data_IF_137809409104
#
_entry.id   IF_137809409104
#
_cell.length_a   1.000
_cell.length_b   1.000
_cell.length_c   1.000
_cell.angle_alpha   90.00
_cell.angle_beta   90.00
_cell.angle_gamma   90.00
#
_symmetry.space_group_name_H-M   'P 1'
#
loop_
_entity.id
_entity.type
_entity.pdbx_description
1 polymer ?
#
# COMPACT_ATOMS: atom_id res chain seq x y z
N UNK A 1 2.12 -4.34 -33.66
CA UNK A 1 3.37 -4.53 -32.46
C UNK A 1 2.88 -3.86 -31.47
N UNK A 2 1.80 -3.92 -30.39
CA UNK A 2 2.14 -3.58 -29.35
C UNK A 2 2.16 -4.70 -27.87
N UNK A 3 2.41 -5.71 -28.06
CA UNK A 3 2.41 -6.67 -27.19
C UNK A 3 3.76 -7.13 -26.94
N UNK A 4 4.48 -6.60 -27.39
CA UNK A 4 6.42 -6.73 -27.32
C UNK A 4 6.09 -5.76 -26.14
N UNK A 5 6.40 -4.31 -26.48
CA UNK A 5 6.48 -2.92 -25.38
C UNK A 5 5.67 -3.52 -24.24
N UNK A 6 4.23 -3.90 -24.10
CA UNK A 6 3.48 -4.50 -22.60
C UNK A 6 4.24 -5.36 -21.86
N UNK A 7 4.68 -6.56 -22.79
CA UNK A 7 5.49 -7.27 -22.12
C UNK A 7 6.92 -7.00 -21.67
N UNK A 8 7.80 -6.39 -22.51
CA UNK A 8 9.09 -5.95 -21.80
C UNK A 8 8.83 -4.87 -20.69
N UNK A 9 7.65 -4.28 -20.57
CA UNK A 9 7.32 -3.33 -19.23
C UNK A 9 7.04 -4.22 -18.09
N UNK A 10 6.31 -5.09 -18.55
CA UNK A 10 5.60 -6.56 -17.12
C UNK A 10 7.14 -6.59 -16.70
N UNK A 11 7.77 -7.49 -17.68
CA UNK A 11 8.95 -8.03 -17.59
C UNK A 11 10.12 -7.25 -16.76
N UNK A 12 10.04 -5.69 -17.59
CA UNK A 12 10.99 -5.06 -16.55
C UNK A 12 10.76 -4.58 -15.40
N UNK A 13 9.25 -4.47 -15.20
CA UNK A 13 8.65 -4.02 -13.73
C UNK A 13 9.10 -5.62 -12.48
N UNK A 14 8.95 -6.78 -13.38
CA UNK A 14 9.25 -7.88 -12.12
C UNK A 14 10.15 -8.28 -12.43
N UNK A 15 11.59 -7.91 -13.48
CA UNK A 15 12.68 -8.03 -13.21
C UNK A 15 13.69 -7.30 -12.19
N UNK A 16 13.57 -6.03 -12.76
CA UNK A 16 14.17 -4.53 -11.88
C UNK A 16 13.24 -4.69 -10.20
N UNK A 17 12.20 -4.65 -10.43
CA UNK A 17 11.63 -4.61 -9.07
C UNK A 17 11.67 -5.79 -8.09
N UNK A 18 11.46 -7.41 -8.87
CA UNK A 18 11.41 -8.03 -7.42
C UNK A 18 12.54 -8.70 -7.48
N UNK A 19 13.18 -9.28 -8.84
CA UNK A 19 14.67 -9.80 -8.32
C UNK A 19 15.51 -9.04 -8.17
N UNK A 20 15.76 -7.71 -9.03
CA UNK A 20 16.88 -7.08 -8.93
C UNK A 20 17.02 -6.21 -8.00
N UNK A 21 15.57 -5.28 -7.36
CA UNK A 21 15.54 -4.66 -6.13
C UNK A 21 16.19 -3.12 -6.55
N UNK A 22 16.09 -2.88 -7.96
CA UNK A 22 17.67 -1.58 -8.38
C UNK A 22 16.24 -0.45 -8.50
N UNK A 23 15.18 -0.64 -8.18
CA UNK A 23 14.22 0.89 -8.15
C UNK A 23 12.55 0.24 -7.42
N UNK A 24 12.10 1.58 -6.79
CA UNK A 24 11.28 1.56 -5.84
C UNK A 24 10.38 1.35 -7.12
N UNK A 25 8.95 0.49 -6.92
CA UNK A 25 7.69 0.58 -6.99
C UNK A 25 7.31 2.00 -7.39
N UNK A 26 6.79 1.89 -8.52
CA UNK A 26 5.60 3.70 -8.78
C UNK A 26 4.37 3.46 -8.33
N UNK A 27 4.65 4.68 -7.81
CA UNK A 27 3.05 4.94 -7.42
C UNK A 27 2.03 4.69 -8.14
N UNK A 28 0.55 4.06 -7.27
CA UNK A 28 -0.97 4.00 -7.98
C UNK A 28 -1.01 4.87 -9.19
N UNK A 29 -0.62 6.53 -8.72
CA UNK A 29 -0.50 7.90 -9.10
C UNK A 29 0.17 8.08 -10.57
N UNK A 30 1.36 7.77 -10.98
CA UNK A 30 1.84 7.35 -11.80
C UNK A 30 1.66 6.22 -13.10
N UNK A 31 1.61 4.99 -12.23
CA UNK A 31 0.54 4.26 -13.16
C UNK A 31 -0.57 4.50 -13.85
N UNK A 32 -1.35 4.85 -13.26
CA UNK A 32 -2.87 5.98 -14.24
C UNK A 32 -2.32 6.34 -14.80
N UNK A 33 -0.86 7.30 -14.70
CA UNK A 33 -1.07 8.76 -15.92
C UNK A 33 -0.26 7.87 -16.94
N UNK A 34 0.56 6.67 -16.90
CA UNK A 34 0.80 6.04 -18.09
C UNK A 34 -0.12 5.39 -18.88
N UNK A 35 -0.63 4.98 -18.18
CA UNK A 35 -2.05 3.82 -19.02
C UNK A 35 -2.79 5.12 -19.25
N UNK A 36 -3.29 5.92 -18.84
CA UNK A 36 -3.95 7.28 -19.70
C UNK A 36 -3.55 7.52 -20.94
N UNK A 37 -2.02 8.10 -21.12
CA UNK A 37 -1.17 8.42 -22.19
C UNK A 37 -1.37 6.66 -23.18
N UNK A 38 -1.13 5.94 -22.17
CA UNK A 38 -1.39 4.42 -23.67
C UNK A 38 -2.79 4.47 -24.15
N UNK A 39 -3.61 4.65 -23.50
CA UNK A 39 -4.82 4.77 -24.12
C UNK A 39 -5.34 5.86 -24.98
N UNK A 40 -4.35 6.87 -25.07
CA UNK A 40 -4.58 7.95 -25.96
C UNK A 40 -3.77 7.58 -27.64
N UNK A 41 -2.57 7.26 -27.44
CA UNK A 41 -1.98 6.90 -28.31
C UNK A 41 -2.44 5.46 -28.79
N UNK A 42 -2.78 4.28 -28.10
CA UNK A 42 -3.60 3.03 -28.45
C UNK A 42 -4.99 3.80 -29.50
N UNK A 43 -5.79 4.80 -29.22
CA UNK A 43 -6.89 5.26 -29.75
C UNK A 43 -6.67 6.05 -31.08
N UNK A 44 -5.23 7.17 -31.08
CA UNK A 44 -5.25 8.04 -32.03
C UNK A 44 -4.79 6.69 -33.69
N UNK A 45 -3.70 5.78 -33.06
CA UNK A 45 -3.09 4.61 -33.68
C UNK A 45 -4.57 3.85 -34.58
N UNK A 46 -5.31 3.67 -33.70
CA UNK A 46 -6.82 2.91 -34.38
C UNK A 46 -7.26 3.74 -35.25
N UNK A 47 -7.72 4.95 -34.78
CA UNK A 47 -8.06 5.97 -35.47
C UNK A 47 -7.34 6.03 -36.97
N UNK A 48 -6.14 6.31 -37.11
CA UNK A 48 -5.19 6.69 -38.36
C UNK A 48 -5.01 5.65 -39.06
N UNK A 49 -4.95 4.22 -38.42
CA UNK A 49 -5.13 3.32 -39.27
C UNK A 49 -6.52 3.26 -40.17
N UNK A 50 -7.58 3.14 -39.50
CA UNK A 50 -8.79 3.14 -39.61
C UNK A 50 -9.17 3.77 -41.41
N UNK A 51 -8.60 5.17 -40.97
CA UNK A 51 -8.97 6.46 -42.13
C UNK A 51 -7.91 6.19 -43.34
N UNK A 52 -6.69 5.24 -42.92
CA UNK A 52 -6.12 4.72 -44.22
C UNK A 52 -6.02 4.66 -45.30
N UNK A 53 -5.99 5.48 -46.63
CA UNK A 53 -6.02 4.75 -47.77
C UNK A 53 -5.80 3.36 -48.20
N UNK A 54 -5.22 2.97 -47.54
CA UNK A 54 -4.53 1.55 -47.62
C UNK A 54 -5.66 0.37 -46.75
N UNK A 55 -6.26 1.02 -46.15
CA UNK A 55 -7.14 0.06 -45.32
C UNK A 55 -8.80 0.07 -46.23
N UNK A 56 -8.51 1.38 -46.54
CA UNK A 56 -10.16 2.05 -47.26
C UNK A 56 -10.25 1.22 -48.10
N UNK A 57 -8.92 0.98 -49.62
CA UNK A 57 -8.82 0.15 -50.57
C UNK A 57 -8.84 -1.25 -50.61
N UNK A 58 -8.81 -1.49 -49.18
CA UNK A 58 -8.57 -3.01 -49.26
C UNK A 58 -9.77 -3.62 -48.49
N UNK A 59 -11.13 -3.31 -48.25
CA UNK A 59 -12.11 -3.88 -47.50
C UNK A 59 -12.98 -4.65 -48.98
N UNK A 60 -12.46 -4.71 -50.68
CA UNK A 60 -13.00 -5.56 -51.15
C UNK A 60 -12.71 -6.71 -51.58
N UNK A 61 -11.04 -6.84 -51.37
CA UNK A 61 -10.32 -7.81 -51.81
C UNK A 61 -9.60 -8.88 -50.52
N UNK A 62 -9.85 -10.05 -50.44
CA UNK A 62 -9.30 -10.94 -49.48
C UNK A 62 -7.80 -11.38 -49.10
N UNK A 63 -6.82 -10.52 -49.96
CA UNK A 63 -5.65 -10.46 -49.62
C UNK A 63 -5.30 -9.64 -48.58
N UNK A 64 -5.99 -8.56 -47.92
CA UNK A 64 -5.14 -7.45 -47.15
C UNK A 64 -5.75 -7.96 -45.65
N UNK A 65 -5.98 -8.76 -45.21
CA UNK A 65 -6.65 -9.36 -44.27
C UNK A 65 -5.77 -9.16 -42.83
N UNK A 66 -4.54 -9.09 -43.06
CA UNK A 66 -3.62 -8.55 -41.91
C UNK A 66 -3.85 -7.42 -41.52
N UNK A 67 -3.67 -6.03 -42.36
CA UNK A 67 -4.23 -4.85 -42.01
C UNK A 67 -5.88 -4.30 -41.25
N UNK A 68 -6.81 -5.44 -42.40
CA UNK A 68 -7.95 -5.04 -41.27
C UNK A 68 -8.11 -5.67 -39.73
N UNK A 69 -7.47 -6.80 -39.68
CA UNK A 69 -6.99 -7.58 -38.44
C UNK A 69 -6.30 -6.41 -37.31
N UNK A 70 -5.33 -5.17 -37.96
CA UNK A 70 -4.46 -4.59 -37.63
C UNK A 70 -5.19 -3.66 -36.39
N UNK A 71 -6.22 -2.77 -37.70
CA UNK A 71 -7.11 -1.87 -36.61
C UNK A 71 -7.88 -2.23 -35.59
N UNK A 72 -8.68 -3.61 -35.84
CA UNK A 72 -9.30 -4.10 -35.22
C UNK A 72 -9.01 -4.82 -33.86
N UNK A 73 -7.55 -4.97 -33.67
CA UNK A 73 -6.90 -5.63 -32.73
C UNK A 73 -6.56 -4.57 -31.58
N UNK A 74 -6.44 -3.28 -32.09
CA UNK A 74 -5.93 -1.69 -31.74
C UNK A 74 -7.60 -1.21 -31.38
N UNK A 75 -8.29 -1.56 -31.55
CA UNK A 75 -9.59 -0.87 -30.89
C UNK A 75 -10.02 -1.92 -29.94
N UNK A 76 -9.33 -3.32 -29.97
CA UNK A 76 -10.22 -4.16 -28.72
C UNK A 76 -8.84 -4.26 -27.78
N UNK A 77 -7.73 -3.65 -27.75
CA UNK A 77 -6.54 -3.69 -27.02
C UNK A 77 -7.24 -2.12 -26.26
N UNK A 78 -7.57 -1.23 -26.99
CA UNK A 78 -7.83 0.13 -26.41
C UNK A 78 -8.85 -0.16 -25.40
N UNK A 79 -10.54 -0.60 -25.65
CA UNK A 79 -11.14 -1.11 -25.11
C UNK A 79 -10.70 -2.35 -23.61
N UNK A 80 -10.21 -3.11 -23.46
CA UNK A 80 -9.23 -3.73 -22.37
C UNK A 80 -8.87 -2.75 -21.77
N UNK A 81 -7.74 -1.70 -22.10
CA UNK A 81 -7.04 -1.01 -21.03
C UNK A 81 -8.02 0.48 -20.88
N UNK A 82 -9.32 0.71 -21.32
CA UNK A 82 -10.11 1.47 -20.90
C UNK A 82 -10.80 0.89 -19.66
N UNK A 83 -11.52 -0.52 -20.06
CA UNK A 83 -11.95 -1.28 -19.27
C UNK A 83 -11.05 -1.42 -17.25
N UNK A 84 -9.44 -1.61 -17.63
CA UNK A 84 -8.47 -1.70 -16.69
C UNK A 84 -8.63 -0.81 -15.66
N UNK A 85 -7.97 0.37 -16.80
CA UNK A 85 -8.27 1.78 -16.15
C UNK A 85 -9.41 1.84 -15.57
N UNK A 86 -10.42 1.93 -15.62
CA UNK A 86 -11.74 2.14 -15.35
C UNK A 86 -11.96 1.15 -13.74
N UNK A 87 -11.54 -0.18 -14.09
CA UNK A 87 -11.43 -0.65 -12.38
C UNK A 87 -10.74 0.05 -11.47
N UNK A 88 -9.77 0.45 -11.90
CA UNK A 88 -8.82 1.37 -11.09
C UNK A 88 -9.66 2.28 -10.47
N UNK A 89 -10.80 2.48 -10.62
CA UNK A 89 -11.51 3.74 -10.29
C UNK A 89 -12.66 3.35 -9.67
N UNK A 90 -13.36 1.77 -9.98
CA UNK A 90 -14.50 1.26 -9.31
C UNK A 90 -13.71 1.43 -8.11
N UNK A 91 -14.05 2.23 -7.14
CA UNK A 91 -14.13 1.87 -5.47
C UNK A 91 -15.15 2.83 -5.06
N UNK A 92 -16.28 2.34 -5.35
CA UNK A 92 -17.75 3.05 -5.32
C UNK A 92 -18.57 2.41 -5.24
N UNK A 93 -18.78 1.38 -3.94
CA UNK A 93 -19.95 0.95 -3.82
C UNK A 93 -19.77 0.64 -2.48
N UNK A 94 -19.98 1.91 -1.63
CA UNK A 94 -20.20 1.53 -0.02
C UNK A 94 -21.29 0.68 0.13
N UNK A 95 -20.98 -1.05 0.21
CA UNK A 95 -21.46 -1.34 1.07
C UNK A 95 -21.41 -1.37 2.21
N UNK A 96 -22.82 -0.82 3.12
CA UNK A 96 -22.13 -0.76 4.81
C UNK A 96 -22.77 -2.01 5.14
N UNK A 97 -21.50 -2.57 5.24
CA UNK A 97 -20.84 -3.85 6.02
C UNK A 97 -20.12 -3.26 7.35
N UNK A 98 -20.59 -3.67 8.54
CA UNK A 98 -19.83 -3.24 9.53
C UNK A 98 -19.28 -4.64 9.51
N UNK A 99 -18.12 -4.19 8.79
CA UNK A 99 -17.27 -5.43 8.77
C UNK A 99 -16.18 -5.17 10.11
N UNK A 100 -16.26 -5.92 11.15
CA UNK A 100 -15.54 -6.31 12.06
C UNK A 100 -14.60 -6.87 11.62
N UNK A 101 -13.35 -6.04 11.04
CA UNK A 101 -12.17 -6.48 10.19
C UNK A 101 -10.98 -7.08 10.82
N UNK A 102 -11.21 -8.39 10.97
CA UNK A 102 -10.71 -9.72 11.62
C UNK A 102 -9.79 -9.39 10.40
N UNK A 103 -8.42 -9.42 10.42
CA UNK A 103 -7.42 -9.15 9.68
C UNK A 103 -6.91 -10.24 8.48
N UNK A 104 -7.08 -9.91 7.46
CA UNK A 104 -6.21 -10.34 6.71
C UNK A 104 -5.34 -11.30 6.44
N UNK A 105 -4.38 -11.23 7.25
CA UNK A 105 -3.01 -11.43 7.73
C UNK A 105 -2.48 -11.97 9.35
N UNK A 106 -3.62 -11.15 9.99
CA UNK A 106 -3.56 -11.97 11.05
C UNK A 106 -4.16 -13.05 11.52
N UNK A 107 -5.11 -13.53 10.75
CA UNK A 107 -6.22 -14.74 10.46
C UNK A 107 -7.25 -13.86 11.44
N UNK A 108 -8.34 -15.45 11.69
CA UNK A 108 -9.19 -15.54 12.93
C UNK A 108 -8.44 -15.34 14.24
N UNK A 109 -8.61 -13.96 15.08
CA UNK A 109 -8.91 -13.75 16.17
C UNK A 109 -9.79 -15.16 16.76
N UNK A 110 -8.87 -16.54 16.87
CA UNK A 110 -9.90 -17.51 17.76
C UNK A 110 -10.24 -17.11 19.19
N UNK A 111 -11.30 -17.06 19.87
CA UNK A 111 -11.36 -17.51 21.15
C UNK A 111 -13.17 -17.96 21.64
N UNK A 112 -12.31 -18.64 22.41
CA UNK A 112 -13.82 -19.13 23.74
C UNK A 112 -12.49 -19.32 25.13
N UNK A 113 -12.48 -18.95 26.16
CA UNK A 113 -12.76 -18.83 27.37
C UNK A 113 -12.23 -17.81 28.51
N UNK A 114 -13.23 -17.27 29.14
CA UNK A 114 -13.03 -16.21 29.76
C UNK A 114 -11.50 -16.11 30.72
N UNK A 115 -10.72 -16.67 30.38
CA UNK A 115 -9.28 -16.03 30.73
C UNK A 115 -8.21 -16.31 29.83
N UNK A 116 -8.42 -17.12 28.66
CA UNK A 116 -7.26 -17.18 28.04
C UNK A 116 -7.16 -15.74 26.52
N UNK A 117 -6.21 -15.56 26.76
CA UNK A 117 -5.44 -14.95 25.53
C UNK A 117 -5.62 -14.89 24.13
N UNK A 118 -5.94 -14.05 23.56
CA UNK A 118 -6.41 -13.93 22.37
C UNK A 118 -5.43 -13.73 20.94
N UNK A 119 -4.70 -14.61 20.46
CA UNK A 119 -3.71 -14.76 19.52
C UNK A 119 -4.09 -14.86 18.41
N UNK A 120 -3.49 -14.02 17.35
CA UNK A 120 -3.87 -13.79 15.86
C UNK A 120 -3.35 -15.20 15.16
N UNK A 121 -4.05 -16.14 14.39
CA UNK A 121 -3.35 -17.26 13.66
C UNK A 121 -2.82 -16.72 12.45
N UNK A 122 -1.67 -16.70 11.90
CA UNK A 122 -1.14 -16.46 10.33
C UNK A 122 -1.82 -17.23 9.41
N UNK A 123 -2.69 -16.81 8.48
CA UNK A 123 -3.25 -17.04 7.45
C UNK A 123 -2.94 -17.15 6.09
N UNK A 124 -1.92 -16.10 6.09
CA UNK A 124 -1.12 -16.23 4.66
C UNK A 124 0.52 -15.88 4.97
N UNK A 125 0.99 -16.68 3.94
CA UNK A 125 2.49 -16.25 4.19
C UNK A 125 3.40 -16.95 5.11
N UNK A 126 3.19 -17.25 6.44
CA UNK A 126 3.85 -17.50 7.58
C UNK A 126 3.35 -18.41 8.75
N UNK A 127 3.88 -19.64 8.94
CA UNK A 127 2.91 -20.74 10.11
C UNK A 127 3.21 -19.94 11.17
N UNK A 128 1.90 -20.34 12.51
CA UNK A 128 2.01 -20.00 13.49
C UNK A 128 3.17 -20.37 14.30
N UNK A 129 3.71 -21.75 13.85
CA UNK A 129 4.86 -22.45 14.55
C UNK A 129 5.92 -21.55 14.00
N UNK A 130 6.37 -20.74 12.81
CA UNK A 130 7.51 -19.95 12.60
C UNK A 130 7.33 -18.55 13.42
N UNK A 131 5.98 -17.83 13.60
CA UNK A 131 6.12 -16.80 14.52
C UNK A 131 6.09 -16.94 16.06
N UNK A 132 6.33 -18.43 16.41
CA UNK A 132 6.36 -18.99 18.11
C UNK A 132 7.72 -18.84 18.03
N UNK A 133 8.24 -19.71 16.90
CA UNK A 133 9.99 -20.27 16.70
C UNK A 133 10.64 -18.50 16.94
N UNK A 134 10.15 -17.29 16.15
CA UNK A 134 10.77 -16.33 15.88
C UNK A 134 10.87 -15.18 17.48
N UNK A 135 9.49 -15.72 18.18
CA UNK A 135 9.43 -15.06 19.31
C UNK A 135 10.25 -15.75 20.58
N UNK A 136 10.29 -17.02 20.35
CA UNK A 136 10.96 -17.79 21.69
C UNK A 136 12.79 -17.19 21.35
N UNK A 137 13.05 -17.68 20.12
CA UNK A 137 14.55 -17.56 19.68
C UNK A 137 15.00 -15.88 19.61
N UNK A 138 14.30 -14.85 19.10
CA UNK A 138 14.39 -13.62 18.82
C UNK A 138 13.98 -12.34 19.27
N UNK A 139 13.14 -12.59 19.93
CA UNK A 139 12.37 -11.45 20.79
C UNK A 139 11.88 -11.41 22.31
N UNK A 140 11.26 -12.69 22.73
CA UNK A 140 11.18 -13.11 24.14
C UNK A 140 12.23 -13.47 24.71
N UNK A 141 11.44 -13.23 26.53
CA UNK A 141 12.11 -12.90 27.53
C UNK A 141 13.70 -13.74 27.84
N UNK A 142 13.09 -15.04 27.45
CA UNK A 142 13.95 -16.00 27.12
C UNK A 142 14.99 -16.57 25.94
N UNK A 143 14.80 -15.35 24.82
CA UNK A 143 15.63 -15.44 23.52
C UNK A 143 17.13 -15.35 24.21
N UNK A 144 17.76 -16.17 23.37
CA UNK A 144 19.25 -16.47 23.37
C UNK A 144 19.93 -15.08 23.08
N UNK A 145 20.68 -13.86 23.78
CA UNK A 145 21.29 -13.07 23.43
C UNK A 145 22.73 -13.48 22.47
N UNK A 146 22.70 -12.42 21.14
CA UNK A 146 24.08 -12.52 19.94
C UNK A 146 23.93 -11.73 19.42
N UNK A 147 25.14 -11.25 19.08
CA UNK A 147 25.35 -10.37 17.80
C UNK A 147 24.24 -10.05 16.84
N UNK A 148 23.62 -11.01 16.68
CA UNK A 148 22.47 -10.68 15.57
C UNK A 148 21.21 -10.83 16.32
N UNK A 149 21.18 -10.93 17.84
CA UNK A 149 19.91 -10.68 18.68
C UNK A 149 20.17 -10.06 19.57
N UNK A 150 19.19 -8.89 19.70
CA UNK A 150 19.55 -7.91 20.80
C UNK A 150 18.38 -8.60 21.64
N UNK A 151 18.05 -8.05 23.20
CA UNK A 151 16.88 -8.09 23.80
C UNK A 151 15.97 -6.87 23.39
N UNK A 152 15.00 -7.54 22.82
CA UNK A 152 14.57 -6.49 22.51
C UNK A 152 13.73 -5.81 23.69
N UNK A 153 13.16 -6.91 24.32
CA UNK A 153 12.56 -6.52 25.63
C UNK A 153 12.90 -5.98 27.02
N UNK A 154 14.40 -5.80 26.80
CA UNK A 154 15.22 -4.83 27.47
C UNK A 154 15.58 -3.37 26.94
N UNK A 155 14.82 -3.06 26.17
CA UNK A 155 14.52 -1.40 25.75
C UNK A 155 13.73 -1.02 25.95
N UNK A 156 13.37 -0.69 27.04
CA UNK A 156 12.20 0.09 27.24
C UNK A 156 11.83 1.26 26.43
N UNK A 157 12.35 1.54 25.31
CA UNK A 157 11.87 2.98 24.79
C UNK A 157 11.40 2.43 23.36
N UNK A 158 10.62 1.27 23.47
CA UNK A 158 9.33 1.22 22.03
C UNK A 158 8.13 1.82 22.70
N UNK A 159 7.53 2.23 21.47
CA UNK A 159 6.17 3.13 20.93
C UNK A 159 5.27 2.31 21.77
N UNK A 160 5.33 1.30 22.39
CA UNK A 160 4.58 0.32 23.31
C UNK A 160 4.42 0.33 24.34
N UNK A 161 5.66 0.20 25.10
CA UNK A 161 5.82 1.11 26.64
C UNK A 161 5.73 2.40 26.83
N UNK A 162 5.66 3.37 25.62
CA UNK A 162 4.98 4.75 25.72
C UNK A 162 3.72 4.69 26.02
N UNK A 163 3.12 3.52 25.12
CA UNK A 163 1.39 3.71 25.44
C UNK A 163 1.19 3.33 26.78
N UNK A 164 1.31 1.93 27.02
CA UNK A 164 1.33 1.12 28.49
C UNK A 164 2.16 2.18 29.76
N UNK A 165 3.02 3.01 29.29
CA UNK A 165 3.41 4.28 30.68
C UNK A 165 2.42 5.56 30.66
N UNK A 166 2.30 6.02 29.78
CA UNK A 166 1.04 6.80 29.35
C UNK A 166 -0.56 6.48 29.47
N UNK A 167 -0.85 5.90 29.72
CA UNK A 167 -2.37 4.61 29.89
C UNK A 167 -3.16 5.40 28.33
N UNK A 168 -2.15 4.59 26.97
CA UNK A 168 -3.57 5.10 25.99
C UNK A 168 -2.57 6.36 25.38
N UNK A 169 -1.70 7.10 25.87
CA UNK A 169 -1.66 8.73 25.13
C UNK A 169 -0.53 8.17 25.07
N UNK A 170 -0.09 9.31 23.52
CA UNK A 170 1.28 9.32 23.29
C UNK A 170 1.27 10.99 22.81
N UNK A 171 2.80 12.06 23.41
CA UNK A 171 3.32 12.89 23.19
C UNK A 171 4.14 12.55 22.09
N UNK A 172 3.90 13.72 20.90
CA UNK A 172 5.01 14.04 19.68
C UNK A 172 5.26 15.39 19.86
N UNK A 173 6.60 14.96 19.77
CA UNK A 173 7.08 16.50 18.75
C UNK A 173 7.56 16.17 17.76
N UNK A 174 6.63 17.23 16.65
CA UNK A 174 7.46 17.71 15.68
C UNK A 174 8.43 17.55 15.37
N UNK A 175 9.15 16.93 14.62
CA UNK A 175 10.68 18.00 14.19
C UNK A 175 10.46 18.41 12.42
N UNK A 176 10.06 19.81 12.01
CA UNK A 176 10.04 20.06 10.95
C UNK A 176 11.35 20.74 10.11
N UNK A 177 12.15 19.48 9.49
CA UNK A 177 13.39 19.81 8.77
C UNK A 177 13.65 20.66 7.27
N UNK A 178 12.47 21.57 7.34
CA UNK A 178 12.35 22.30 5.99
C UNK A 178 12.81 23.62 6.14
N UNK A 179 13.82 24.49 4.72
CA UNK A 179 14.00 25.53 5.09
C UNK A 179 12.48 26.63 4.63
N UNK A 180 11.46 25.81 4.29
CA UNK A 180 10.11 26.47 4.08
C UNK A 180 9.45 26.61 6.02
N UNK A 181 8.98 27.68 5.60
CA UNK A 181 8.18 28.47 7.57
C UNK A 181 7.13 27.50 6.80
N UNK A 182 6.66 26.70 8.23
CA UNK A 182 5.65 26.31 8.82
C UNK A 182 4.64 26.98 9.40
N UNK A 183 3.49 27.20 9.01
CA UNK A 183 2.40 28.24 9.31
C UNK A 183 1.78 27.23 10.41
N UNK A 184 0.86 27.59 10.92
CA UNK A 184 0.03 27.28 12.02
C UNK A 184 -1.33 26.42 11.76
N UNK A 185 -1.62 26.95 10.54
CA UNK A 185 -2.70 26.44 10.21
C UNK A 185 -1.97 24.74 9.74
N UNK A 186 -1.07 24.69 9.29
CA UNK A 186 -0.74 23.74 8.27
C UNK A 186 -0.13 22.67 9.83
N UNK A 187 0.28 23.42 10.70
CA UNK A 187 1.28 22.79 12.43
C UNK A 187 0.02 22.18 12.82
N UNK A 188 -1.57 22.68 12.83
CA UNK A 188 -2.60 21.94 13.28
C UNK A 188 -2.96 20.74 12.66
N UNK A 189 -2.87 20.28 11.41
CA UNK A 189 -3.64 19.07 10.76
C UNK A 189 -2.24 18.31 10.88
N UNK A 190 -1.35 18.24 11.28
CA UNK A 190 -0.50 17.07 12.14
C UNK A 190 -1.24 16.16 13.13
N UNK A 191 -1.64 16.56 14.08
CA UNK A 191 -2.04 16.13 15.45
C UNK A 191 -3.39 14.61 14.75
N UNK A 192 -4.44 15.67 13.72
CA UNK A 192 -5.25 14.86 13.09
C UNK A 192 -4.86 13.75 12.55
N UNK A 193 -3.67 14.07 11.85
CA UNK A 193 -2.88 13.13 11.02
C UNK A 193 -2.81 11.76 11.50
N UNK A 194 -1.72 12.37 12.62
CA UNK A 194 -0.93 11.30 13.50
C UNK A 194 -2.36 10.70 14.33
N UNK A 195 -3.14 11.00 14.75
CA UNK A 195 -4.82 10.54 15.68
C UNK A 195 -5.01 9.06 14.81
N UNK A 196 -5.02 9.86 13.43
CA UNK A 196 -5.94 8.93 11.78
C UNK A 196 -5.07 7.40 11.75
N UNK A 197 -3.85 7.96 11.59
CA UNK A 197 -2.72 6.81 11.73
C UNK A 197 -2.57 5.67 12.72
N UNK A 198 -2.63 6.24 13.91
CA UNK A 198 -2.42 5.39 15.42
C UNK A 198 -3.86 4.89 15.44
N UNK A 199 -4.82 5.23 15.32
CA UNK A 199 -6.14 4.45 15.07
C UNK A 199 -6.26 3.45 13.91
N UNK A 200 -5.99 3.93 12.92
CA UNK A 200 -5.43 2.42 11.95
C UNK A 200 -4.78 1.26 12.08
N UNK A 201 -3.74 1.95 13.07
CA UNK A 201 -2.30 0.55 13.16
C UNK A 201 -3.35 0.49 14.58
N UNK A 202 -3.83 0.58 15.57
CA UNK A 202 -4.89 0.62 16.83
C UNK A 202 -5.66 -0.48 16.55
N UNK A 203 -6.45 -0.55 15.59
CA UNK A 203 -7.52 -1.32 15.20
C UNK A 203 -7.37 -2.74 14.80
N UNK A 204 -6.02 -3.11 14.45
CA UNK A 204 -5.23 -4.18 14.46
C UNK A 204 -4.85 -4.95 16.06
N UNK A 205 -4.64 -3.91 16.77
CA UNK A 205 -4.37 -4.69 18.50
C UNK A 205 -5.55 -4.65 18.86
N UNK A 206 -6.83 -4.34 18.81
CA UNK A 206 -7.59 -4.45 19.92
C UNK A 206 -8.23 -5.91 19.85
N UNK A 207 -8.33 -6.30 21.04
CA UNK A 207 -8.29 -7.71 21.26
C UNK A 207 -7.67 -8.81 21.36
N UNK A 208 -6.56 -8.52 20.22
CA UNK A 208 -5.46 -9.22 20.49
C UNK A 208 -4.42 -9.18 21.41
N UNK A 209 -3.89 -10.79 22.49
CA UNK A 209 -2.99 -10.45 23.54
C UNK A 209 -3.32 -9.70 24.63
N UNK A 210 -4.67 -9.48 24.51
CA UNK A 210 -5.19 -8.94 26.00
C UNK A 210 -4.84 -7.25 26.02
N UNK A 211 -4.62 -6.97 25.05
CA UNK A 211 -4.41 -5.76 24.59
C UNK A 211 -5.56 -4.58 25.18
N UNK A 212 -5.24 -3.46 25.87
CA UNK A 212 -5.74 -3.16 26.98
C UNK A 212 -6.70 -1.56 26.58
N UNK A 213 -6.20 -1.31 24.90
CA UNK A 213 -6.72 0.09 24.81
C UNK A 213 -7.32 0.13 23.79
N UNK A 214 -8.76 0.50 23.25
CA UNK A 214 -9.10 0.33 22.25
C UNK A 214 -8.63 1.96 21.35
N UNK A 215 -8.15 2.76 22.11
CA UNK A 215 -8.38 4.27 21.34
C UNK A 215 -6.41 4.47 21.86
N UNK A 216 -5.94 5.23 20.93
CA UNK A 216 -4.70 5.56 21.16
C UNK A 216 -4.49 7.28 21.19
N UNK A 217 -4.83 8.04 21.94
CA UNK A 217 -4.58 9.45 21.73
C UNK A 217 -3.15 9.86 21.44
N UNK A 218 -3.53 10.59 20.38
CA UNK A 218 -1.92 11.50 20.10
C UNK A 218 -1.75 12.87 20.14
N UNK A 219 -1.23 13.43 21.39
CA UNK A 219 -1.29 14.67 21.54
C UNK A 219 -0.08 15.51 20.51
N UNK A 220 0.12 16.45 20.17
CA UNK A 220 1.25 17.25 19.94
C UNK A 220 1.79 18.16 20.38
N UNK A 221 3.08 17.82 21.53
CA UNK A 221 3.38 19.22 22.22
C UNK A 221 4.15 20.02 22.31
N UNK A 222 4.63 20.04 20.64
CA UNK A 222 5.29 20.71 19.90
C UNK A 222 5.94 20.62 18.54
N UNK A 223 6.73 21.90 18.29
CA UNK A 223 7.40 21.60 16.46
C UNK A 223 8.67 22.03 16.79
N UNK A 224 9.54 21.37 16.41
CA UNK A 224 10.91 21.67 16.64
C UNK A 224 11.43 22.07 15.04
N UNK A 225 11.59 23.23 14.61
CA UNK A 225 11.98 24.04 13.52
C UNK A 225 13.43 24.35 13.13
N UNK A 226 14.58 24.44 12.31
CA UNK A 226 15.23 24.43 12.15
C UNK A 226 16.13 25.93 12.53
N UNK A 227 15.14 26.90 12.73
CA UNK A 227 15.22 28.36 13.01
C UNK A 227 13.81 28.92 13.15
N UNK A 228 13.75 29.71 14.70
CA UNK A 228 12.73 29.86 15.14
C UNK A 228 12.08 31.05 13.80
N UNK A 229 12.35 31.39 12.79
CA UNK A 229 11.55 32.54 12.17
C UNK A 229 11.03 31.21 11.20
N UNK A 230 11.14 30.50 11.15
CA UNK A 230 10.32 29.32 10.23
C UNK A 230 8.94 28.59 11.22
N UNK A 231 9.01 29.23 11.85
CA UNK A 231 7.83 28.92 12.70
C UNK A 231 6.77 30.39 12.78
#
# INVERSE_FOLDING_TARGET
>A
MAGYTSALYALWSLVAVETAKLTAAPSVSIERIVDGVLAVVLMSGAVVLSTSSDVQGCASNSECGHLTAGYIFLFVAFAFHVGSVGLSFVDAGEENQSQDSSSTYMGDLQGHDSGTVRRGQPNQYISTEYVDWVWENRIGSNAKKSDSNWNALENKNWILDHIVQNKGSLNYCVRWDSKTKLTKAVASTFEAMLNRQFKAWNRWLVGYDRWPYDDIKVNVVGFAVRDAGLF
#
